data_IF_115940497491
#
_entry.id   IF_115940497491
#
_cell.length_a   1.000
_cell.length_b   1.000
_cell.length_c   1.000
_cell.angle_alpha   90.00
_cell.angle_beta   90.00
_cell.angle_gamma   90.00
#
_symmetry.space_group_name_H-M   'P 1'
#
loop_
_entity.id
_entity.type
_entity.pdbx_description
1 polymer ?
#
# COMPACT_ATOMS: atom_id res chain seq x y z
N UNK A 1 48.29 34.10 -23.64
CA UNK A 1 46.56 34.23 -23.99
C UNK A 1 45.86 32.83 -23.84
N UNK A 2 46.62 31.81 -23.92
CA UNK A 2 46.37 30.39 -23.81
C UNK A 2 45.81 29.72 -22.63
N UNK A 3 46.12 30.67 -21.44
CA UNK A 3 46.47 30.08 -20.52
C UNK A 3 44.85 30.50 -19.72
N UNK A 4 44.17 31.63 -20.03
CA UNK A 4 42.95 32.16 -19.50
C UNK A 4 41.43 31.90 -20.48
N UNK A 5 41.90 31.70 -21.33
CA UNK A 5 40.84 30.66 -22.07
C UNK A 5 40.53 29.22 -21.60
N UNK A 6 42.00 28.67 -20.98
CA UNK A 6 41.94 27.27 -20.58
C UNK A 6 40.82 27.09 -19.28
N UNK A 7 41.18 28.25 -18.47
CA UNK A 7 40.47 28.27 -17.20
C UNK A 7 38.88 29.09 -16.97
N UNK A 8 38.49 29.51 -18.19
CA UNK A 8 37.32 29.69 -18.43
C UNK A 8 36.41 28.25 -19.10
N UNK A 9 37.11 27.47 -19.90
CA UNK A 9 36.54 26.34 -20.15
C UNK A 9 36.38 25.43 -19.53
N UNK A 10 36.67 24.94 -18.01
CA UNK A 10 37.27 24.24 -17.23
C UNK A 10 36.20 24.80 -15.89
N UNK A 11 36.10 26.08 -15.53
CA UNK A 11 34.87 26.24 -14.89
C UNK A 11 32.95 25.79 -15.99
N UNK A 12 33.17 26.27 -17.07
CA UNK A 12 31.92 25.79 -17.79
C UNK A 12 31.49 24.34 -17.80
N UNK A 13 32.57 23.41 -17.50
CA UNK A 13 31.58 22.10 -17.35
C UNK A 13 31.51 21.68 -15.83
N UNK A 14 31.59 22.47 -14.90
CA UNK A 14 31.10 22.20 -13.45
C UNK A 14 30.04 22.65 -13.29
N UNK A 15 29.03 23.17 -13.72
CA UNK A 15 28.08 24.09 -13.96
C UNK A 15 26.39 22.98 -13.75
N UNK A 16 26.77 22.04 -14.76
CA UNK A 16 25.91 21.21 -15.14
C UNK A 16 25.56 20.24 -14.32
N UNK A 17 26.20 20.36 -13.06
CA UNK A 17 25.67 18.76 -12.30
C UNK A 17 24.49 18.94 -11.35
N UNK A 18 23.98 20.13 -11.54
CA UNK A 18 22.90 20.33 -10.02
C UNK A 18 21.48 20.48 -10.61
N UNK A 19 21.06 19.31 -11.37
CA UNK A 19 19.36 19.66 -11.60
C UNK A 19 19.53 18.04 -12.03
N UNK A 20 19.09 17.61 -10.83
CA UNK A 20 18.34 15.97 -10.91
C UNK A 20 17.50 16.64 -8.91
N UNK A 21 16.91 17.18 -8.90
CA UNK A 21 15.81 17.23 -8.22
C UNK A 21 14.52 15.88 -8.91
N UNK A 22 15.06 14.91 -8.14
CA UNK A 22 14.16 13.52 -8.53
C UNK A 22 12.32 14.37 -8.42
N UNK A 23 11.56 13.53 -9.53
CA UNK A 23 10.63 13.97 -9.64
C UNK A 23 9.55 13.53 -8.71
N UNK A 24 8.97 14.47 -7.83
CA UNK A 24 7.74 14.33 -7.14
C UNK A 24 6.32 14.29 -7.47
N UNK A 25 6.00 12.84 -7.67
CA UNK A 25 4.20 13.31 -8.15
C UNK A 25 3.59 14.31 -7.32
N UNK A 26 2.89 15.04 -8.05
CA UNK A 26 2.27 16.04 -7.29
C UNK A 26 0.96 15.67 -6.42
N UNK A 27 0.69 16.23 -5.10
CA UNK A 27 -0.38 15.65 -4.19
C UNK A 27 0.05 15.07 -3.04
N UNK A 28 -0.54 14.11 -2.41
CA UNK A 28 -0.36 12.94 -1.36
C UNK A 28 -1.52 12.17 -1.04
N UNK A 29 -1.04 11.00 -0.89
CA UNK A 29 -1.89 10.29 0.31
C UNK A 29 -1.48 8.88 -0.13
N UNK A 30 -2.69 7.98 -0.38
CA UNK A 30 -2.53 6.26 -1.16
C UNK A 30 -2.47 5.70 -2.14
N UNK A 31 -1.76 5.02 -2.36
CA UNK A 31 -2.01 4.26 -3.75
C UNK A 31 -1.77 2.60 -3.70
N UNK A 32 -2.28 1.88 -4.33
CA UNK A 32 -2.23 0.12 -4.35
C UNK A 32 -3.22 -0.80 -5.22
N UNK A 33 -3.33 -1.49 -4.79
CA UNK A 33 -4.14 -2.76 -5.32
C UNK A 33 -4.46 -3.42 -4.31
N UNK A 34 -5.51 -3.70 -4.36
CA UNK A 34 -6.36 -4.75 -4.29
C UNK A 34 -6.30 -5.88 -4.90
N UNK A 35 -6.23 -7.06 -4.19
CA UNK A 35 -6.08 -8.56 -4.59
C UNK A 35 -7.12 -9.60 -3.96
N UNK A 36 -7.41 -10.61 -4.13
CA UNK A 36 -8.36 -11.91 -3.47
C UNK A 36 -7.60 -13.40 -3.49
N UNK A 37 -7.30 -13.91 -2.26
CA UNK A 37 -6.53 -15.01 -2.40
C UNK A 37 -7.41 -16.19 -1.78
N UNK A 38 -7.98 -17.01 -1.97
CA UNK A 38 -8.34 -18.43 -1.13
C UNK A 38 -8.22 -19.64 -1.91
N UNK A 39 -8.61 -20.57 -0.54
CA UNK A 39 -8.32 -22.04 -0.89
C UNK A 39 -6.85 -22.17 -0.21
N UNK A 40 -6.88 -23.46 -0.78
CA UNK A 40 -5.57 -23.88 0.04
C UNK A 40 -3.66 -23.50 -0.55
N UNK A 41 -3.43 -22.98 0.29
CA UNK A 41 -2.10 -22.38 0.02
C UNK A 41 -0.50 -23.17 0.49
N UNK A 42 -0.53 -23.65 1.28
CA UNK A 42 0.07 -24.73 1.40
C UNK A 42 1.05 -25.41 0.55
N UNK A 43 2.57 -25.06 1.07
CA UNK A 43 4.04 -25.90 -0.27
C UNK A 43 3.39 -27.13 -0.04
N UNK A 44 3.14 -26.83 -1.38
CA UNK A 44 3.45 -29.37 -2.05
C UNK A 44 4.65 -29.30 -2.36
N UNK A 45 5.27 -30.55 -1.76
CA UNK A 45 6.37 -31.01 -2.22
C UNK A 45 6.14 -31.56 -3.84
N UNK A 46 6.88 -31.53 -4.60
CA UNK A 46 6.71 -31.93 -5.88
C UNK A 46 8.14 -32.52 -6.36
N UNK A 47 8.17 -33.57 -6.59
CA UNK A 47 9.53 -34.57 -6.54
C UNK A 47 10.39 -33.74 -7.75
N UNK A 48 9.87 -33.09 -8.63
CA UNK A 48 10.95 -32.91 -9.90
C UNK A 48 11.49 -31.60 -9.12
N UNK A 49 11.73 -30.63 -7.76
CA UNK A 49 12.12 -29.62 -7.66
C UNK A 49 11.68 -28.42 -8.17
N UNK A 50 10.50 -27.92 -9.28
CA UNK A 50 9.83 -27.28 -9.79
C UNK A 50 8.55 -26.64 -8.71
N UNK A 51 9.43 -25.92 -7.88
CA UNK A 51 8.33 -25.40 -6.95
C UNK A 51 7.18 -24.87 -7.34
N UNK A 52 6.04 -25.14 -6.86
CA UNK A 52 4.69 -24.98 -7.68
C UNK A 52 4.31 -23.42 -6.92
N UNK A 53 4.64 -22.75 -7.98
CA UNK A 53 4.98 -21.22 -7.58
C UNK A 53 3.15 -20.85 -7.44
N UNK A 54 2.23 -21.24 -6.80
CA UNK A 54 0.88 -20.33 -6.64
C UNK A 54 1.05 -19.23 -6.34
N UNK A 55 0.77 -18.17 -6.42
CA UNK A 55 1.09 -16.69 -6.94
C UNK A 55 0.47 -16.19 -5.82
N UNK A 56 1.30 -16.26 -4.73
CA UNK A 56 0.77 -15.47 -3.55
C UNK A 56 0.10 -14.35 -3.35
N UNK A 57 0.32 -13.87 -4.57
CA UNK A 57 -0.71 -12.20 -4.65
C UNK A 57 -2.29 -12.05 -5.26
N UNK A 58 -2.69 -13.19 -5.09
CA UNK A 58 -4.04 -13.21 -5.43
C UNK A 58 -4.40 -12.69 -6.78
N UNK A 59 -5.92 -12.72 -7.32
CA UNK A 59 -6.51 -12.12 -8.31
C UNK A 59 -6.85 -11.01 -8.04
N UNK A 60 -6.59 -9.89 -9.38
CA UNK A 60 -7.20 -8.66 -8.90
C UNK A 60 -8.91 -8.39 -8.42
N UNK A 61 -9.28 -7.69 -7.77
CA UNK A 61 -10.55 -7.67 -7.09
C UNK A 61 -10.86 -5.98 -7.05
N UNK A 62 -12.35 -6.19 -7.40
CA UNK A 62 -13.10 -5.00 -6.98
C UNK A 62 -13.43 -5.22 -5.75
N UNK A 63 -13.46 -3.89 -4.61
CA UNK A 63 -13.71 -3.61 -3.57
C UNK A 63 -13.94 -2.24 -3.08
N UNK A 64 -14.82 -1.75 -1.78
CA UNK A 64 -14.73 -0.45 -1.33
C UNK A 64 -13.66 -0.44 -0.54
N UNK A 65 -12.82 -0.11 -0.51
CA UNK A 65 -12.14 0.71 0.32
C UNK A 65 -11.90 1.71 1.30
N UNK A 66 -12.35 1.40 2.37
CA UNK A 66 -12.60 2.49 3.62
C UNK A 66 -10.58 3.32 4.56
N UNK A 67 -11.04 4.59 4.84
CA UNK A 67 -10.13 5.53 5.70
C UNK A 67 -10.83 5.45 6.91
N UNK A 68 -9.94 5.13 7.85
CA UNK A 68 -10.44 5.06 8.96
C UNK A 68 -9.31 6.49 9.71
N UNK A 69 -9.61 7.53 11.07
CA UNK A 69 -8.43 7.38 11.76
C UNK A 69 -7.99 6.15 12.51
N UNK A 70 -6.68 6.22 13.04
CA UNK A 70 -6.00 5.01 13.07
C UNK A 70 -6.63 3.94 14.13
N UNK A 71 -7.21 3.00 13.89
CA UNK A 71 -7.95 2.43 14.60
C UNK A 71 -6.75 0.72 15.58
N UNK A 72 -7.18 1.10 16.61
CA UNK A 72 -6.35 -0.61 17.40
C UNK A 72 -7.50 -1.80 17.71
N UNK A 73 -6.34 -2.75 17.21
CA UNK A 73 -7.30 -4.56 17.96
C UNK A 73 -7.93 -4.38 18.85
N UNK A 74 -7.47 -3.42 19.99
CA UNK A 74 -8.11 -3.97 20.97
C UNK A 74 -9.72 -2.90 21.04
N UNK A 75 -9.79 -2.25 19.99
CA UNK A 75 -10.87 -1.72 20.19
C UNK A 75 -12.40 -2.15 18.65
N UNK A 76 -12.07 -3.15 18.80
CA UNK A 76 -12.41 -4.11 18.04
C UNK A 76 -12.96 -5.30 18.05
N UNK A 77 -13.72 -5.43 17.49
CA UNK A 77 -14.03 -7.60 17.52
C UNK A 77 -13.66 -7.77 16.18
N UNK A 78 -13.18 -9.41 15.95
CA UNK A 78 -12.94 -10.21 15.17
C UNK A 78 -13.65 -11.49 15.08
N UNK A 79 -14.35 -11.97 14.06
CA UNK A 79 -15.13 -13.01 13.68
C UNK A 79 -14.56 -13.12 12.41
N UNK A 80 -14.81 -14.46 12.47
CA UNK A 80 -14.52 -15.16 11.03
C UNK A 80 -13.11 -14.50 9.99
N UNK A 81 -12.30 -13.83 10.57
CA UNK A 81 -11.30 -12.97 9.71
C UNK A 81 -11.59 -11.83 9.44
N UNK A 82 -12.66 -11.70 10.34
CA UNK A 82 -13.10 -10.05 9.24
C UNK A 82 -13.50 -9.15 10.97
N UNK A 83 -13.17 -7.97 10.67
CA UNK A 83 -13.73 -7.25 11.88
C UNK A 83 -15.23 -6.53 11.33
N UNK A 84 -16.08 -7.10 13.10
CA UNK A 84 -17.94 -6.90 12.89
C UNK A 84 -17.87 -5.11 12.86
N UNK A 85 -17.07 -4.40 13.53
CA UNK A 85 -17.11 -2.95 13.52
C UNK A 85 -16.24 -2.31 13.83
N UNK A 86 -15.90 -0.79 13.39
CA UNK A 86 -14.94 0.01 14.04
C UNK A 86 -15.87 1.06 14.73
N UNK A 87 -15.34 1.49 15.76
CA UNK A 87 -16.41 2.55 16.53
C UNK A 87 -16.00 3.83 15.72
N UNK A 88 -14.94 4.44 14.93
CA UNK A 88 -14.92 5.20 14.33
C UNK A 88 -15.27 5.30 13.04
N UNK A 89 -15.92 6.82 12.62
CA UNK A 89 -16.55 6.74 11.54
C UNK A 89 -15.57 6.83 10.48
N UNK A 90 -15.73 6.54 9.01
CA UNK A 90 -14.47 6.29 8.17
C UNK A 90 -14.51 7.57 7.66
N UNK A 91 -13.36 8.56 7.21
CA UNK A 91 -12.94 9.26 6.94
C UNK A 91 -13.40 10.31 5.18
N UNK A 92 -13.13 8.81 4.70
CA UNK A 92 -13.32 8.39 3.34
C UNK A 92 -13.38 7.00 2.76
N UNK A 93 -13.84 7.17 1.59
CA UNK A 93 -13.92 6.13 1.17
C UNK A 93 -13.74 6.11 -0.42
N UNK A 94 -13.23 4.71 -1.17
CA UNK A 94 -13.14 4.76 -2.49
C UNK A 94 -13.86 3.16 -2.86
N UNK A 95 -13.92 3.34 -4.10
CA UNK A 95 -14.60 2.09 -4.94
C UNK A 95 -13.05 1.56 -5.57
N UNK A 96 -11.98 0.26 -5.87
CA UNK A 96 -10.99 0.07 -6.73
C UNK A 96 -11.95 -0.24 -8.35
N UNK A 97 -11.07 0.04 -9.17
CA UNK A 97 -10.75 -0.51 -10.45
C UNK A 97 -10.71 -1.55 -10.81
N UNK A 98 -11.65 -2.46 -11.82
CA UNK A 98 -11.59 -3.56 -12.08
C UNK A 98 -9.99 -4.51 -12.32
N UNK A 99 -9.13 -3.65 -12.10
CA UNK A 99 -7.77 -3.89 -11.83
C UNK A 99 -7.36 -4.37 -10.47
N UNK A 100 -8.52 -3.67 -9.50
CA UNK A 100 -8.19 -3.73 -8.51
C UNK A 100 -7.15 -2.41 -7.44
N UNK A 101 -7.26 -1.21 -8.41
CA UNK A 101 -6.48 -0.54 -8.14
C UNK A 101 -7.32 1.02 -7.66
N UNK A 102 -6.66 1.50 -6.59
CA UNK A 102 -6.94 2.65 -6.11
C UNK A 102 -6.29 3.24 -5.44
N UNK A 103 -6.34 4.87 -5.77
CA UNK A 103 -5.94 6.00 -5.29
C UNK A 103 -6.57 7.04 -4.01
N UNK A 104 -5.87 7.15 -2.60
CA UNK A 104 -6.81 8.08 -2.06
C UNK A 104 -5.86 9.56 -2.11
N UNK A 105 -6.62 10.53 -2.46
CA UNK A 105 -5.67 11.54 -1.54
C UNK A 105 -5.97 12.37 -0.09
N UNK A 106 -4.95 12.31 0.68
CA UNK A 106 -5.08 12.46 2.34
C UNK A 106 -4.01 13.20 2.56
N UNK A 107 -4.43 14.03 3.91
CA UNK A 107 -3.16 14.98 4.63
C UNK A 107 -2.81 14.18 5.18
N UNK A 108 -1.46 14.77 5.28
CA UNK A 108 -0.39 14.25 6.26
C UNK A 108 -0.83 13.48 7.31
N UNK A 109 -0.73 12.49 7.87
CA UNK A 109 -1.29 11.62 9.15
C UNK A 109 -1.18 10.53 9.19
N UNK A 110 -1.31 9.50 10.17
CA UNK A 110 -1.72 8.13 10.35
C UNK A 110 -2.81 7.61 10.21
N UNK A 111 -3.45 6.74 9.31
CA UNK A 111 -4.95 6.26 8.98
C UNK A 111 -4.53 4.38 9.57
N UNK A 112 -5.98 3.97 9.63
CA UNK A 112 -6.06 2.88 9.28
C UNK A 112 -6.95 2.30 7.50
N UNK A 113 -6.57 1.69 6.92
CA UNK A 113 -7.16 1.26 6.00
C UNK A 113 -7.52 0.02 5.71
N UNK A 114 -8.75 -0.26 5.32
CA UNK A 114 -9.71 -1.46 5.37
C UNK A 114 -10.33 -2.22 4.34
N UNK A 115 -10.64 -3.22 3.83
CA UNK A 115 -11.51 -3.04 2.82
C UNK A 115 -12.66 -3.55 3.20
N UNK A 116 -13.74 -3.47 2.69
CA UNK A 116 -15.53 -4.04 3.03
C UNK A 116 -15.62 -5.43 2.48
N UNK A 117 -16.16 -6.16 3.29
CA UNK A 117 -16.20 -7.77 2.79
C UNK A 117 -17.93 -7.96 3.25
N UNK A 118 -18.40 -8.42 2.39
CA UNK A 118 -19.98 -9.12 2.90
C UNK A 118 -20.46 -9.54 4.67
N UNK A 119 -19.13 -9.31 5.04
CA UNK A 119 -19.58 -10.07 6.95
C UNK A 119 -18.76 -8.75 7.60
N UNK A 120 -17.72 -8.04 6.79
CA UNK A 120 -17.22 -7.02 7.97
C UNK A 120 -16.10 -5.93 7.05
N UNK A 121 -15.40 -5.88 7.98
CA UNK A 121 -14.05 -4.87 7.75
C UNK A 121 -13.22 -5.61 7.37
N UNK A 122 -11.91 -5.82 6.39
CA UNK A 122 -10.55 -6.72 6.74
C UNK A 122 -9.63 -6.01 6.86
N UNK A 123 -8.56 -6.39 7.15
CA UNK A 123 -7.30 -5.90 7.22
C UNK A 123 -6.56 -7.08 7.96
N UNK A 124 -5.33 -7.30 6.91
CA UNK A 124 -4.13 -8.30 8.05
C UNK A 124 -2.79 -8.11 8.09
N UNK A 125 -2.81 -6.67 8.33
CA UNK A 125 -1.40 -6.33 8.63
C UNK A 125 -1.39 -5.57 9.85
N UNK A 126 -1.01 -5.80 10.77
CA UNK A 126 -0.44 -4.84 12.26
C UNK A 126 1.14 -4.62 12.35
N UNK A 127 0.73 -3.28 13.39
CA UNK A 127 2.23 -2.93 13.92
C UNK A 127 2.60 -3.10 15.08
N UNK A 128 3.31 -3.15 15.57
CA UNK A 128 3.85 -3.38 16.98
C UNK A 128 3.22 -2.87 17.89
N UNK A 129 2.42 -1.75 17.84
CA UNK A 129 1.65 -1.03 18.55
C UNK A 129 0.19 -1.36 18.55
N UNK A 130 -0.02 -2.91 18.09
CA UNK A 130 -1.54 -3.21 18.03
C UNK A 130 -2.18 -1.79 16.94
N UNK A 131 -2.05 -1.25 16.05
CA UNK A 131 -2.81 -0.50 14.93
C UNK A 131 -3.19 -1.12 14.01
N UNK A 132 -4.40 -1.45 13.50
CA UNK A 132 -4.52 -2.41 12.20
C UNK A 132 -4.65 -1.67 11.03
N UNK A 133 -3.30 -2.18 10.16
CA UNK A 133 -3.15 -1.80 8.59
C UNK A 133 -2.51 -0.65 8.62
N UNK A 134 -1.96 0.01 9.68
CA UNK A 134 -1.59 1.36 9.63
C UNK A 134 -0.79 2.00 8.33
N UNK A 135 -1.18 3.20 7.95
CA UNK A 135 -0.19 3.76 7.00
C UNK A 135 0.20 5.09 7.07
N UNK A 136 1.05 5.44 6.72
CA UNK A 136 1.50 6.82 7.21
C UNK A 136 1.78 7.93 6.11
N UNK A 137 1.16 8.91 5.67
CA UNK A 137 1.05 9.71 4.67
C UNK A 137 2.01 10.96 5.09
N UNK A 138 2.76 11.21 4.08
CA UNK A 138 3.72 12.39 4.56
C UNK A 138 2.91 13.95 3.80
N UNK A 139 3.94 14.41 3.68
CA UNK A 139 3.45 15.99 2.81
C UNK A 139 4.33 15.73 1.55
N UNK A 140 3.39 15.75 0.52
CA UNK A 140 3.80 15.49 -0.95
C UNK A 140 4.25 14.46 -1.29
N UNK A 141 3.93 13.31 -0.48
CA UNK A 141 4.11 11.93 -0.20
C UNK A 141 3.09 10.72 -1.03
N UNK A 142 2.99 9.74 -2.12
CA UNK A 142 2.60 8.76 -2.18
C UNK A 142 2.57 7.76 -1.34
N UNK A 143 1.87 6.92 -0.66
CA UNK A 143 2.55 5.73 -0.09
C UNK A 143 1.87 4.85 -0.47
N UNK A 144 2.55 3.98 -0.99
CA UNK A 144 1.85 2.65 -1.62
C UNK A 144 1.38 1.31 -0.37
N UNK A 145 0.38 0.95 -0.58
CA UNK A 145 -0.27 0.05 0.09
C UNK A 145 -1.30 -1.25 -0.75
N UNK A 146 -0.74 -2.05 -0.82
CA UNK A 146 -1.40 -3.43 -1.84
C UNK A 146 -1.91 -4.42 -0.54
N UNK A 147 -3.07 -4.56 -0.70
CA UNK A 147 -3.93 -5.40 0.19
C UNK A 147 -4.35 -7.18 -0.51
N UNK A 148 -3.71 -8.05 0.23
CA UNK A 148 -4.25 -9.51 -0.03
C UNK A 148 -5.49 -9.61 1.14
N UNK A 149 -6.70 -9.40 0.23
CA UNK A 149 -8.06 -10.22 0.78
C UNK A 149 -8.08 -11.85 0.73
N UNK A 150 -7.49 -12.28 2.06
CA UNK A 150 -7.24 -13.74 2.19
C UNK A 150 -7.76 -14.46 3.34
N UNK A 151 -9.15 -13.81 3.86
CA UNK A 151 -9.65 -14.28 4.82
C UNK A 151 -10.13 -15.71 4.43
N UNK A 152 -10.51 -16.02 3.69
CA UNK A 152 -10.66 -17.36 2.73
C UNK A 152 -9.39 -18.16 2.50
N UNK A 153 -8.33 -18.18 3.12
CA UNK A 153 -7.59 -18.66 2.46
C UNK A 153 -6.78 -19.24 3.34
N UNK A 154 -6.22 -20.99 3.16
CA UNK A 154 -5.38 -21.68 4.30
C UNK A 154 -4.33 -21.86 3.98
N UNK A 155 -3.41 -21.69 5.02
CA UNK A 155 -2.17 -21.47 4.64
C UNK A 155 -0.97 -22.81 4.87
#
# INVERSE_FOLDING_TARGET
>A
MYKLLRLIFAAAFTSILFQCAPYQPEGQGVVGQVTWLEGNQMPTIVEDGAKNKKTTMGEPVKRTVRVYPLVKISDVTLDAGLFKSVAAKPITEVETDENGQYTVNLSPGRYSILTVEEGGLFASIFDGDGNIQPVTVKEGEWTLLDIVVNYRAAF
#
